data_IF_102854930144
#
_entry.id   IF_102854930144
#
_cell.length_a   1.000
_cell.length_b   1.000
_cell.length_c   1.000
_cell.angle_alpha   90.00
_cell.angle_beta   90.00
_cell.angle_gamma   90.00
#
_symmetry.space_group_name_H-M   'P 1'
#
loop_
_entity.id
_entity.type
_entity.pdbx_description
1 polymer ?
#
# COMPACT_ATOMS: atom_id res chain seq x y z
N UNK A 1 36.90 -28.44 47.99
CA UNK A 1 35.40 -28.96 47.79
C UNK A 1 34.21 -27.71 47.73
N UNK A 2 34.14 -28.47 46.54
CA UNK A 2 32.40 -28.04 45.44
C UNK A 2 33.37 -27.08 44.39
N UNK A 3 32.82 -27.25 43.41
CA UNK A 3 32.89 -26.86 42.48
C UNK A 3 31.19 -26.35 42.05
N UNK A 4 31.19 -24.67 41.83
CA UNK A 4 29.83 -25.11 41.16
C UNK A 4 29.69 -24.51 40.23
N UNK A 5 29.16 -25.12 38.96
CA UNK A 5 28.76 -25.46 37.70
C UNK A 5 27.40 -24.12 37.63
N UNK A 6 27.94 -23.23 37.00
CA UNK A 6 27.24 -21.92 36.57
C UNK A 6 26.78 -22.15 35.30
N UNK A 7 25.51 -22.24 34.87
CA UNK A 7 24.66 -22.88 33.53
C UNK A 7 24.65 -22.48 32.81
N UNK A 8 25.34 -22.88 31.08
CA UNK A 8 25.51 -23.09 30.37
C UNK A 8 24.48 -23.31 29.45
N UNK A 9 23.58 -23.74 30.00
CA UNK A 9 22.43 -24.54 28.86
C UNK A 9 21.35 -24.06 28.29
N UNK A 10 21.43 -22.50 28.82
CA UNK A 10 20.15 -21.77 28.27
C UNK A 10 20.21 -20.74 26.94
N UNK A 11 21.66 -21.16 26.25
CA UNK A 11 22.00 -20.30 25.16
C UNK A 11 21.48 -20.99 23.75
N UNK A 12 21.63 -22.25 23.71
CA UNK A 12 21.38 -22.82 22.68
C UNK A 12 19.73 -22.76 22.05
N UNK A 13 18.70 -23.02 23.01
CA UNK A 13 17.13 -22.89 22.59
C UNK A 13 17.01 -21.17 22.27
N UNK A 14 17.40 -20.66 22.87
CA UNK A 14 16.91 -19.65 22.43
C UNK A 14 17.51 -18.65 20.81
N UNK A 15 18.48 -19.09 20.80
CA UNK A 15 19.41 -19.22 19.16
C UNK A 15 18.43 -19.71 18.42
N UNK A 16 17.80 -20.94 18.47
CA UNK A 16 17.02 -21.67 17.68
C UNK A 16 15.51 -21.03 17.71
N UNK A 17 15.01 -20.46 18.53
CA UNK A 17 13.55 -19.88 18.86
C UNK A 17 14.07 -19.02 18.26
N UNK A 18 14.62 -17.86 17.97
CA UNK A 18 15.01 -16.51 17.92
C UNK A 18 15.20 -17.09 16.17
N UNK A 19 16.05 -18.02 15.77
CA UNK A 19 15.89 -18.15 14.07
C UNK A 19 15.01 -18.52 13.07
N UNK A 20 13.76 -19.92 13.98
CA UNK A 20 12.55 -20.00 13.70
C UNK A 20 11.63 -18.92 13.58
N UNK A 21 11.84 -17.64 14.12
CA UNK A 21 11.25 -16.76 14.83
C UNK A 21 11.39 -15.32 13.41
N UNK A 22 12.47 -15.32 13.11
CA UNK A 22 13.13 -14.61 11.98
C UNK A 22 13.13 -15.48 10.59
N UNK A 23 13.05 -16.66 10.82
CA UNK A 23 12.49 -17.08 9.33
C UNK A 23 11.51 -17.39 9.28
N UNK A 24 10.48 -17.57 9.67
CA UNK A 24 9.25 -17.09 9.96
C UNK A 24 8.27 -15.51 9.42
N UNK A 25 9.35 -14.75 10.08
CA UNK A 25 9.00 -13.15 9.69
C UNK A 25 9.48 -13.46 8.00
N UNK A 26 10.57 -13.46 7.85
CA UNK A 26 11.21 -13.69 5.95
C UNK A 26 10.29 -14.18 5.44
N UNK A 27 9.73 -15.77 5.84
CA UNK A 27 9.08 -16.09 4.89
C UNK A 27 7.51 -15.35 4.72
N UNK A 28 7.00 -14.77 5.74
CA UNK A 28 5.62 -14.20 5.61
C UNK A 28 5.84 -12.82 4.77
N UNK A 29 7.07 -12.00 5.27
CA UNK A 29 7.20 -10.53 4.10
C UNK A 29 7.56 -10.99 2.56
N UNK A 30 7.77 -12.29 2.25
CA UNK A 30 8.31 -12.86 0.93
C UNK A 30 7.22 -13.29 0.12
N UNK A 31 6.00 -13.94 1.17
CA UNK A 31 4.76 -14.13 1.03
C UNK A 31 4.08 -12.72 0.71
N UNK A 32 3.60 -12.07 1.49
CA UNK A 32 3.36 -10.36 1.17
C UNK A 32 3.52 -10.12 0.20
N UNK A 33 4.81 -9.74 -0.49
CA UNK A 33 5.64 -9.06 -1.18
C UNK A 33 4.90 -9.71 -2.67
N UNK A 34 5.26 -10.76 -2.60
CA UNK A 34 4.77 -11.60 -3.84
C UNK A 34 3.08 -11.81 -4.10
N UNK A 35 2.46 -11.89 -3.30
CA UNK A 35 0.43 -11.12 -3.12
C UNK A 35 0.47 -9.71 -3.80
N UNK A 36 1.31 -9.03 -3.30
CA UNK A 36 1.32 -7.43 -3.66
C UNK A 36 1.54 -7.01 -5.05
N UNK A 37 2.73 -7.57 -4.92
CA UNK A 37 3.32 -7.77 -7.11
C UNK A 37 2.48 -8.96 -7.70
N UNK A 38 1.54 -9.16 -7.29
CA UNK A 38 0.71 -10.29 -8.33
C UNK A 38 -0.86 -9.44 -8.60
N UNK A 39 -0.97 -8.91 -6.91
CA UNK A 39 -2.31 -7.96 -7.26
C UNK A 39 -1.76 -6.16 -7.99
N UNK A 40 -0.84 -6.04 -7.53
CA UNK A 40 -0.39 -4.76 -8.54
C UNK A 40 -0.31 -5.07 -10.47
N UNK A 41 0.09 -6.21 -10.58
CA UNK A 41 0.18 -6.72 -11.92
C UNK A 41 -1.00 -6.73 -12.76
N UNK A 42 -1.43 -7.71 -12.35
CA UNK A 42 -3.41 -8.21 -12.18
C UNK A 42 -3.67 -6.31 -12.69
N UNK A 43 -4.01 -5.75 -11.98
CA UNK A 43 -4.63 -4.53 -12.17
C UNK A 43 -4.30 -3.02 -12.26
N UNK A 44 -2.66 -3.17 -12.91
CA UNK A 44 -2.19 -2.05 -13.67
C UNK A 44 -2.74 -2.73 -15.46
N UNK A 45 -2.71 -3.68 -15.76
CA UNK A 45 -3.39 -3.40 -17.08
C UNK A 45 -4.60 -3.10 -17.68
N UNK A 46 -5.68 -3.20 -16.73
CA UNK A 46 -6.70 -2.77 -16.48
C UNK A 46 -7.07 -1.43 -16.36
N UNK A 47 -6.28 -0.99 -15.72
CA UNK A 47 -5.71 0.93 -15.08
C UNK A 47 -5.28 1.11 -16.25
N UNK A 48 -4.19 0.83 -17.01
CA UNK A 48 -3.49 1.54 -18.50
C UNK A 48 -4.78 1.49 -19.26
N UNK A 49 -5.32 0.15 -19.31
CA UNK A 49 -5.88 0.14 -20.85
C UNK A 49 -7.48 1.39 -20.50
N UNK A 50 -7.94 1.38 -19.57
CA UNK A 50 -8.81 2.53 -19.41
C UNK A 50 -8.58 4.17 -19.26
N UNK A 51 -7.17 4.16 -18.41
CA UNK A 51 -6.41 5.33 -18.91
C UNK A 51 -6.47 5.66 -20.28
N UNK A 52 -5.61 5.11 -21.22
CA UNK A 52 -5.30 5.11 -22.32
C UNK A 52 -6.71 5.22 -23.20
N UNK A 53 -7.84 4.56 -23.01
CA UNK A 53 -9.40 4.99 -23.23
C UNK A 53 -9.41 6.36 -23.39
N UNK A 54 -9.39 6.61 -21.75
CA UNK A 54 -9.74 7.81 -21.40
C UNK A 54 -9.17 9.36 -22.21
N UNK A 55 -8.14 9.15 -23.02
CA UNK A 55 -7.50 9.99 -24.15
C UNK A 55 -8.51 10.12 -25.65
N UNK A 56 -8.96 8.78 -25.90
CA UNK A 56 -9.57 8.48 -26.73
C UNK A 56 -11.06 9.83 -26.73
N UNK A 57 -11.88 9.47 -25.77
CA UNK A 57 -12.83 10.10 -25.38
C UNK A 57 -13.04 11.32 -25.04
N UNK A 58 -14.33 12.29 -25.06
CA UNK A 58 -14.40 13.36 -24.54
C UNK A 58 -16.12 13.31 -24.10
N UNK A 59 -16.00 14.19 -23.09
CA UNK A 59 -17.78 14.44 -21.44
C UNK A 59 -17.48 13.14 -21.07
N UNK A 60 -19.30 12.65 -21.63
CA UNK A 60 -19.17 11.74 -20.47
C UNK A 60 -18.46 10.28 -20.40
N UNK A 61 -18.15 9.84 -21.60
CA UNK A 61 -17.14 8.57 -21.71
C UNK A 61 -15.91 9.00 -21.34
N UNK A 62 -15.26 9.93 -21.44
CA UNK A 62 -14.16 10.36 -20.66
C UNK A 62 -14.21 10.06 -18.84
N UNK A 63 -15.24 10.82 -18.87
CA UNK A 63 -15.27 10.56 -17.30
C UNK A 63 -15.67 9.15 -16.90
N UNK A 64 -16.79 8.14 -17.43
CA UNK A 64 -16.59 7.17 -17.25
C UNK A 64 -15.51 6.24 -17.44
N UNK A 65 -14.89 6.30 -18.21
CA UNK A 65 -13.28 5.97 -18.07
C UNK A 65 -12.37 6.52 -17.10
N UNK A 66 -12.99 7.67 -16.24
CA UNK A 66 -12.13 8.38 -15.26
C UNK A 66 -12.19 7.30 -13.65
N UNK A 67 -13.84 7.23 -13.82
CA UNK A 67 -14.60 6.52 -12.87
C UNK A 67 -13.66 5.14 -12.90
N UNK A 68 -13.88 4.51 -14.32
CA UNK A 68 -13.02 3.20 -14.00
C UNK A 68 -11.73 2.69 -13.49
N UNK A 69 -10.93 3.69 -14.04
CA UNK A 69 -9.57 3.64 -13.06
C UNK A 69 -9.62 4.33 -11.61
N UNK A 70 -9.98 5.25 -11.15
CA UNK A 70 -10.36 5.37 -9.83
C UNK A 70 -11.05 3.76 -9.12
N UNK A 71 -12.28 3.61 -9.98
CA UNK A 71 -12.56 2.01 -8.89
C UNK A 71 -11.66 0.93 -9.14
N UNK A 72 -10.96 0.78 -10.09
CA UNK A 72 -9.85 -0.13 -9.83
C UNK A 72 -8.51 0.08 -8.76
N UNK A 73 -7.90 1.66 -8.82
CA UNK A 73 -7.10 1.90 -7.75
C UNK A 73 -7.94 1.35 -6.43
N UNK A 74 -9.03 2.17 -6.05
CA UNK A 74 -9.53 1.70 -5.26
C UNK A 74 -9.61 -0.11 -4.53
N UNK A 75 -9.99 -0.78 -5.91
CA UNK A 75 -9.54 -2.24 -5.19
C UNK A 75 -8.54 -2.71 -5.27
N UNK A 76 -7.86 -2.37 -5.83
CA UNK A 76 -6.14 -2.67 -5.79
C UNK A 76 -5.83 -2.42 -4.29
N UNK A 77 -6.00 -0.73 -3.58
CA UNK A 77 -6.00 -0.70 -2.26
C UNK A 77 -6.57 -1.21 -1.74
N UNK A 78 -7.72 -2.03 -1.34
CA UNK A 78 -8.55 -2.79 -1.28
C UNK A 78 -8.04 -4.35 -0.49
N UNK A 79 -7.36 -4.86 -2.06
CA UNK A 79 -6.93 -6.06 -1.72
C UNK A 79 -5.73 -5.91 -1.03
N UNK A 80 -4.64 -4.60 -1.26
CA UNK A 80 -3.75 -4.45 -0.22
C UNK A 80 -4.36 -4.84 1.51
N UNK A 81 -5.06 -4.24 1.82
CA UNK A 81 -5.55 -4.03 3.03
C UNK A 81 -5.56 -5.83 3.30
N UNK A 82 -6.57 -6.46 2.92
CA UNK A 82 -6.71 -7.84 2.82
C UNK A 82 -5.62 -8.26 3.17
N UNK A 83 -4.71 -8.45 2.56
CA UNK A 83 -3.34 -8.94 2.65
C UNK A 83 -2.99 -8.69 3.89
N UNK A 84 -2.56 -7.42 3.87
CA UNK A 84 -2.07 -6.82 5.05
C UNK A 84 -3.21 -7.70 6.62
N UNK A 85 -4.10 -7.40 6.66
CA UNK A 85 -5.20 -7.97 7.62
C UNK A 85 -4.92 -9.44 7.91
N UNK A 86 -4.83 -9.68 6.85
CA UNK A 86 -4.76 -11.21 7.06
C UNK A 86 -3.31 -12.31 7.10
N UNK A 87 -2.02 -11.11 6.95
CA UNK A 87 -0.80 -12.06 6.87
C UNK A 87 0.53 -10.86 7.62
N UNK A 88 -0.22 -10.00 7.87
CA UNK A 88 0.12 -9.69 9.46
C UNK A 88 -0.56 -8.77 10.29
N UNK A 89 -0.46 -9.38 11.75
CA UNK A 89 -0.95 -8.64 13.03
C UNK A 89 -0.91 -7.47 13.11
N UNK A 90 -1.43 -6.40 12.26
CA UNK A 90 -1.30 -4.97 12.50
C UNK A 90 -2.11 -4.87 13.18
N UNK A 91 -2.17 -4.10 14.54
CA UNK A 91 -3.26 -3.05 15.36
C UNK A 91 -3.58 -1.91 14.86
N UNK A 92 -4.59 -1.15 14.23
CA UNK A 92 -4.87 -0.20 13.83
C UNK A 92 -5.67 0.75 14.92
N UNK A 93 -5.30 1.69 15.31
CA UNK A 93 -6.36 3.00 16.28
C UNK A 93 -6.39 3.98 15.34
N UNK A 94 -7.53 4.02 15.21
CA UNK A 94 -7.92 5.16 14.36
C UNK A 94 -9.02 5.82 14.74
N UNK A 95 -9.05 7.18 15.12
CA UNK A 95 -9.80 7.75 15.49
C UNK A 95 -9.96 9.54 14.60
N UNK A 96 -11.51 9.82 14.67
CA UNK A 96 -12.03 10.97 14.13
C UNK A 96 -12.36 10.54 12.39
N UNK A 97 -12.62 9.12 11.89
CA UNK A 97 -12.75 8.28 11.11
C UNK A 97 -14.65 8.58 11.06
N UNK A 98 -15.18 9.22 11.64
CA UNK A 98 -16.88 9.43 12.01
C UNK A 98 -17.08 10.34 10.95
N UNK A 99 -17.64 10.41 9.67
CA UNK A 99 -18.63 11.78 9.00
C UNK A 99 -17.61 11.47 7.91
N UNK A 100 -16.96 11.05 7.62
CA UNK A 100 -15.88 10.45 6.02
C UNK A 100 -16.79 10.26 5.03
N UNK A 101 -17.05 11.36 3.66
CA UNK A 101 -17.68 10.78 2.96
C UNK A 101 -17.04 11.08 1.20
N UNK A 102 -17.46 10.19 0.46
CA UNK A 102 -16.93 10.30 -0.94
C UNK A 102 -17.67 11.10 -1.96
N UNK A 103 -18.21 12.45 -1.37
CA UNK A 103 -18.49 13.32 -2.24
C UNK A 103 -18.03 14.90 -1.56
N UNK A 104 -16.92 14.79 -1.28
CA UNK A 104 -16.66 16.01 -0.74
C UNK A 104 -15.00 16.11 -0.97
N UNK A 105 -13.95 16.89 -1.03
CA UNK A 105 -12.57 17.15 -0.80
C UNK A 105 -11.87 16.89 0.06
N UNK A 106 -10.88 15.99 0.04
CA UNK A 106 -10.06 16.34 1.76
C UNK A 106 -8.83 16.88 1.46
N UNK A 107 -8.22 17.48 2.11
CA UNK A 107 -6.78 17.64 2.17
C UNK A 107 -6.18 17.19 3.76
N UNK A 108 -5.13 16.49 3.02
CA UNK A 108 -5.04 14.99 4.15
C UNK A 108 -3.50 15.44 4.56
N UNK A 109 -3.11 16.10 6.10
CA UNK A 109 -1.71 16.20 5.83
C UNK A 109 -1.26 15.66 7.20
N UNK A 110 -0.06 15.29 7.09
CA UNK A 110 0.64 13.86 8.21
C UNK A 110 2.07 14.63 7.82
N UNK A 111 2.82 13.51 9.35
CA UNK A 111 4.01 13.24 9.62
C UNK A 111 4.64 12.53 8.36
N UNK A 112 5.52 12.35 7.95
CA UNK A 112 6.51 11.14 7.18
C UNK A 112 7.05 10.63 8.42
N UNK A 113 7.02 8.95 7.75
CA UNK A 113 7.79 8.11 9.39
C UNK A 113 8.34 7.43 8.53
N UNK A 114 7.91 6.57 7.62
CA UNK A 114 7.77 5.32 7.50
C UNK A 114 7.06 5.02 5.62
N UNK A 115 7.71 4.05 4.78
CA UNK A 115 6.94 3.35 4.31
C UNK A 115 5.48 2.90 4.52
N UNK A 116 5.19 2.47 5.58
CA UNK A 116 3.99 2.05 6.09
C UNK A 116 3.26 3.18 6.08
N UNK A 117 3.29 4.06 6.41
CA UNK A 117 2.15 5.68 5.73
C UNK A 117 0.92 6.01 4.53
N UNK A 118 1.19 4.77 3.57
CA UNK A 118 0.25 4.45 2.29
C UNK A 118 -0.23 3.46 3.04
N UNK A 119 0.07 2.26 2.86
CA UNK A 119 -0.79 1.21 4.02
C UNK A 119 -1.98 1.83 5.15
N UNK A 120 -1.03 2.96 5.84
CA UNK A 120 -1.55 3.65 7.02
C UNK A 120 -3.34 4.15 6.09
N UNK A 121 -2.49 5.41 5.13
CA UNK A 121 -3.99 6.30 5.16
C UNK A 121 -4.57 5.21 3.96
N UNK A 122 -4.41 3.81 3.08
CA UNK A 122 -5.08 3.24 2.26
C UNK A 122 -6.29 2.55 3.58
N UNK A 123 -5.72 2.31 4.57
CA UNK A 123 -6.25 1.51 5.98
C UNK A 123 -7.22 2.49 6.30
N UNK A 124 -7.10 3.79 6.41
CA UNK A 124 -7.93 4.61 7.03
C UNK A 124 -9.29 5.47 6.30
N UNK A 125 -8.46 5.52 5.34
CA UNK A 125 -9.40 6.05 4.06
C UNK A 125 -9.84 5.42 2.80
N UNK A 126 -9.55 4.19 2.21
CA UNK A 126 -10.23 3.86 1.18
C UNK A 126 -10.99 3.72 0.79
N UNK A 127 -12.39 3.69 0.01
CA UNK A 127 -13.72 3.55 -0.04
C UNK A 127 -14.51 4.86 1.33
N UNK A 128 -13.47 5.30 2.23
CA UNK A 128 -14.71 6.23 2.78
C UNK A 128 -14.63 7.65 2.83
N UNK A 129 -12.79 8.10 1.62
CA UNK A 129 -13.28 9.53 1.08
C UNK A 129 -12.61 8.98 -0.61
N UNK A 130 -13.11 10.30 -1.20
CA UNK A 130 -12.52 10.23 -2.59
C UNK A 130 -11.07 9.09 -2.66
N UNK A 131 -10.77 8.70 -3.43
CA UNK A 131 -9.45 8.33 -3.67
C UNK A 131 -8.39 9.38 -3.48
N UNK A 132 -7.36 9.44 -2.76
CA UNK A 132 -6.67 10.35 -2.06
C UNK A 132 -5.22 10.21 -3.24
N UNK A 133 -4.49 11.59 -3.75
CA UNK A 133 -3.79 11.17 -4.40
C UNK A 133 -2.29 12.19 -3.80
N UNK A 134 -1.09 11.58 -3.74
CA UNK A 134 0.03 12.43 -3.16
C UNK A 134 0.61 13.08 -4.31
N UNK A 135 1.52 14.14 -3.90
CA UNK A 135 2.38 15.10 -4.16
C UNK A 135 3.32 13.55 -4.77
N UNK A 136 3.57 13.34 -5.69
CA UNK A 136 5.34 12.16 -6.43
C UNK A 136 6.36 13.43 -6.48
N UNK A 137 7.34 12.74 -6.40
CA UNK A 137 8.39 13.74 -6.82
C UNK A 137 8.33 13.00 -8.46
N UNK A 138 8.83 14.11 -9.42
CA UNK A 138 9.40 14.14 -10.79
C UNK A 138 9.71 12.78 -11.08
N UNK A 139 10.87 12.05 -10.20
CA UNK A 139 11.16 10.92 -10.69
C UNK A 139 10.37 9.44 -10.45
N UNK A 140 9.52 9.58 -10.12
CA UNK A 140 8.51 8.33 -9.62
C UNK A 140 7.86 8.15 -11.23
N UNK A 141 8.03 9.01 -12.00
CA UNK A 141 7.02 8.90 -13.51
C UNK A 141 8.13 7.49 -14.28
N UNK A 142 9.25 7.44 -14.05
CA UNK A 142 10.60 6.30 -14.91
C UNK A 142 10.30 4.78 -14.24
N UNK A 143 9.36 4.78 -12.76
CA UNK A 143 9.12 3.58 -12.44
C UNK A 143 8.39 2.60 -13.32
N UNK A 144 8.99 1.72 -14.28
CA UNK A 144 8.18 0.67 -14.36
C UNK A 144 6.73 0.52 -14.27
N UNK A 145 6.25 0.57 -15.42
CA UNK A 145 4.51 0.48 -15.04
C UNK A 145 3.71 1.53 -14.16
N UNK A 146 4.32 1.49 -12.78
CA UNK A 146 3.29 2.23 -11.56
C UNK A 146 3.61 3.95 -12.18
N UNK A 147 4.77 4.25 -12.65
CA UNK A 147 4.86 5.40 -13.03
C UNK A 147 3.33 6.09 -14.10
N UNK A 148 3.40 5.01 -15.24
CA UNK A 148 2.38 5.30 -15.92
C UNK A 148 0.90 5.05 -15.15
N UNK A 149 0.69 4.31 -14.42
CA UNK A 149 -0.42 4.03 -13.49
C UNK A 149 -0.74 5.37 -12.73
N UNK A 150 0.04 6.37 -11.92
CA UNK A 150 0.18 7.26 -11.33
C UNK A 150 -0.34 8.37 -12.63
N UNK A 151 0.45 8.70 -13.47
CA UNK A 151 -0.09 9.50 -14.78
C UNK A 151 -1.40 8.66 -15.27
N UNK A 152 -1.98 7.96 -15.20
CA UNK A 152 -3.58 7.47 -15.34
C UNK A 152 -4.50 7.84 -14.07
N UNK A 153 -4.35 7.91 -13.02
CA UNK A 153 -4.92 8.25 -11.86
C UNK A 153 -4.64 9.96 -12.05
N UNK A 154 -3.62 10.63 -12.68
CA UNK A 154 -4.20 12.04 -12.55
C UNK A 154 -3.31 12.31 -11.30
N UNK A 155 -2.36 11.78 -10.99
CA UNK A 155 -1.54 12.15 -9.85
C UNK A 155 -0.10 13.76 -10.07
N UNK A 156 -0.04 14.10 -9.08
CA UNK A 156 0.66 15.50 -9.36
C UNK A 156 2.02 15.30 -8.76
N UNK A 157 2.85 15.45 -10.16
CA UNK A 157 4.37 15.20 -9.94
C UNK A 157 4.93 16.72 -10.04
N UNK A 158 5.94 16.80 -8.33
CA UNK A 158 6.59 17.74 -8.03
C UNK A 158 7.69 17.88 -8.68
N UNK A 159 8.21 19.16 -9.07
CA UNK A 159 9.96 19.65 -8.98
C UNK A 159 9.94 20.13 -7.53
N UNK A 160 11.53 19.77 -7.31
CA UNK A 160 12.09 20.85 -6.09
C UNK A 160 13.28 21.95 -6.81
N UNK A 161 13.13 23.17 -6.71
CA UNK A 161 14.20 23.90 -7.45
C UNK A 161 14.78 24.53 -6.00
#
# INVERSE_FOLDING_TARGET
MCKHLCNWRKTRGSLLLLQESVMRRLLTGCFVALLLLINTLVLIGPLLVFALLKLLFRGRMRDRCSAAVMWIAETWAEIDKVIFATCIPTQWDIRGDEGLRGDTSYLVISNHQSWVDIPALVQALNRRTPFFKFFLKKELIWVPLLGLAWWGLDYPFMKRY
#
